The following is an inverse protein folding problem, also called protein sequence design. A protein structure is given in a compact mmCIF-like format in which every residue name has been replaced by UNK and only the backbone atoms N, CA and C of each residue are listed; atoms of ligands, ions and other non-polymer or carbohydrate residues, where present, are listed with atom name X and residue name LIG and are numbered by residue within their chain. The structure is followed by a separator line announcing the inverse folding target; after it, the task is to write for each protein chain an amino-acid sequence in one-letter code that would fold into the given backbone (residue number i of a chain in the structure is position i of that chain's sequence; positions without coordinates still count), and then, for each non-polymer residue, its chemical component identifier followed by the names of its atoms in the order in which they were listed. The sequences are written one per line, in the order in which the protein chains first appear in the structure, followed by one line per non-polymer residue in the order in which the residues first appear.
data_IF_679921111168
#
_entry.id   IF_679921111168
#
_cell.length_a   1.000
_cell.length_b   1.000
_cell.length_c   1.000
_cell.angle_alpha   90.00
_cell.angle_beta   90.00
_cell.angle_gamma   90.00
#
_symmetry.space_group_name_H-M   'P 1'
#
loop_
_entity.id
_entity.type
_entity.pdbx_description
1 polymer ?
#
# COMPACT_ATOMS: atom_id res chain seq x y z
N UNK A 1 -16.64 33.50 -7.13
CA UNK A 1 -16.07 33.36 -8.28
C UNK A 1 -16.00 31.56 -8.49
N UNK A 2 -16.52 30.83 -9.03
CA UNK A 2 -16.01 29.11 -9.04
C UNK A 2 -14.81 29.24 -9.27
N UNK A 3 -14.31 28.12 -8.23
CA UNK A 3 -12.67 27.95 -8.54
C UNK A 3 -12.96 26.78 -9.39
N UNK A 4 -12.29 27.08 -10.55
CA UNK A 4 -11.68 26.36 -11.78
C UNK A 4 -10.67 24.63 -11.21
N UNK A 5 -11.26 23.31 -11.18
CA UNK A 5 -10.64 22.51 -11.21
C UNK A 5 -10.51 21.71 -11.77
N UNK A 6 -8.92 21.63 -12.13
CA UNK A 6 -8.37 20.37 -12.90
C UNK A 6 -8.46 19.19 -12.62
N UNK A 7 -8.76 17.91 -13.80
CA UNK A 7 -9.08 16.51 -13.33
C UNK A 7 -8.26 15.84 -14.15
N UNK A 8 -7.95 14.60 -14.57
CA UNK A 8 -6.82 13.70 -15.02
C UNK A 8 -7.13 12.75 -14.52
N UNK A 9 -7.88 11.68 -15.57
CA UNK A 9 -8.00 9.89 -15.64
C UNK A 9 -6.38 9.67 -15.44
N UNK A 10 -6.32 8.88 -14.22
CA UNK A 10 -5.04 8.09 -14.47
C UNK A 10 -4.93 6.65 -15.11
N UNK A 11 -3.63 6.36 -16.14
CA UNK A 11 -3.64 5.38 -16.27
C UNK A 11 -2.59 4.08 -16.21
N UNK A 12 -1.48 4.97 -15.88
CA UNK A 12 -0.21 4.15 -15.23
C UNK A 12 0.73 4.92 -14.01
N UNK A 13 -0.28 5.54 -13.39
CA UNK A 13 0.63 6.27 -12.38
C UNK A 13 1.25 5.01 -11.36
N UNK A 14 1.98 5.28 -11.16
CA UNK A 14 3.12 3.86 -10.15
C UNK A 14 3.70 4.94 -8.74
N UNK A 15 3.17 4.38 -7.82
CA UNK A 15 3.86 5.49 -6.31
C UNK A 15 3.49 4.18 -4.97
N UNK A 16 3.51 5.25 -4.38
CA UNK A 16 3.35 4.48 -2.86
C UNK A 16 2.25 4.61 -2.19
N UNK A 17 1.61 3.58 -1.53
CA UNK A 17 0.39 3.84 -0.40
C UNK A 17 1.21 4.23 0.78
N UNK A 18 1.16 4.88 1.43
CA UNK A 18 2.35 5.49 2.89
C UNK A 18 0.63 6.03 3.56
N UNK A 19 1.15 5.49 4.95
CA UNK A 19 0.75 6.04 6.35
C UNK A 19 1.17 7.28 6.69
N UNK A 20 0.45 8.41 7.25
CA UNK A 20 0.84 9.53 8.30
C UNK A 20 1.16 9.41 9.59
N UNK A 21 1.71 10.03 10.21
CA UNK A 21 2.04 9.94 11.60
C UNK A 21 0.44 10.01 12.16
N UNK A 22 -0.47 10.39 11.82
CA UNK A 22 -1.86 10.90 12.67
C UNK A 22 -2.82 9.79 11.51
N UNK A 23 -2.03 8.41 11.18
CA UNK A 23 -3.00 7.45 10.81
C UNK A 23 -3.68 7.59 9.22
N UNK A 24 -3.24 8.24 8.83
CA UNK A 24 -4.35 8.82 7.12
C UNK A 24 -3.62 7.65 6.44
N UNK A 25 -4.07 7.46 5.56
CA UNK A 25 -3.32 7.15 3.71
C UNK A 25 -3.62 8.22 2.92
N UNK A 26 -1.88 8.29 2.03
CA UNK A 26 -2.02 8.96 1.33
C UNK A 26 -1.31 8.20 0.09
N UNK A 27 -1.26 8.51 -1.63
CA UNK A 27 -0.72 8.07 -2.35
C UNK A 27 0.80 8.95 -2.69
N UNK A 28 2.25 8.39 -2.81
CA UNK A 28 3.12 9.38 -3.13
C UNK A 28 3.51 8.67 -4.48
N UNK A 29 3.99 9.78 -5.29
CA UNK A 29 5.09 9.36 -6.91
C UNK A 29 5.95 10.01 -6.32
N UNK A 30 7.17 9.72 -6.64
CA UNK A 30 8.63 10.15 -7.12
C UNK A 30 9.15 10.20 -8.42
N UNK A 31 9.37 11.27 -8.58
CA UNK A 31 10.12 11.56 -10.10
C UNK A 31 11.84 11.72 -9.99
N UNK A 32 12.62 11.85 -11.33
CA UNK A 32 13.26 10.93 -10.99
C UNK A 32 14.86 11.62 -10.81
N UNK A 33 14.13 13.48 -10.39
CA UNK A 33 15.20 14.09 -9.86
C UNK A 33 15.08 13.68 -8.03
N UNK A 34 14.31 12.58 -7.56
CA UNK A 34 14.30 12.60 -6.13
C UNK A 34 13.24 13.30 -5.77
N UNK A 35 12.74 14.19 -6.27
CA UNK A 35 11.08 15.26 -5.86
C UNK A 35 9.91 13.92 -5.59
N UNK A 36 9.21 14.19 -4.87
CA UNK A 36 7.61 13.52 -4.80
C UNK A 36 6.80 14.63 -4.74
N UNK A 37 5.60 14.11 -5.01
CA UNK A 37 4.14 14.16 -5.26
C UNK A 37 3.48 13.63 -4.68
N UNK A 38 2.22 14.11 -3.00
CA UNK A 38 1.57 13.51 -2.45
C UNK A 38 0.28 13.76 -2.53
N UNK A 39 -0.69 13.03 -2.95
CA UNK A 39 -1.96 12.79 -3.24
C UNK A 39 -3.17 12.12 -1.60
N UNK A 40 -3.69 12.95 -1.33
CA UNK A 40 -5.09 12.95 -0.67
C UNK A 40 -5.91 11.51 -0.96
N UNK A 41 -6.39 10.10 -0.88
CA UNK A 41 -7.00 9.64 -1.31
C UNK A 41 -8.58 9.63 -0.83
N UNK A 42 -9.53 10.55 -1.88
CA UNK A 42 -10.52 10.90 -1.77
C UNK A 42 -11.59 9.78 -2.11
N UNK A 43 -11.15 8.42 -1.95
CA UNK A 43 -12.04 7.43 -2.60
C UNK A 43 -12.26 6.56 -1.88
N UNK A 44 -13.66 6.00 -1.73
CA UNK A 44 -14.45 5.53 -0.97
C UNK A 44 -14.25 3.71 -0.50
N UNK A 45 -13.84 3.12 -1.75
CA UNK A 45 -13.15 2.12 -2.06
C UNK A 45 -12.00 1.37 -3.22
N UNK A 46 -11.21 2.21 -3.23
CA UNK A 46 -9.99 2.15 -4.85
C UNK A 46 -8.89 0.68 -4.46
N UNK A 47 -9.42 0.01 -5.35
CA UNK A 47 -9.02 -1.26 -6.00
C UNK A 47 -7.33 -0.71 -6.13
N UNK A 48 -6.24 -1.94 -5.65
CA UNK A 48 -5.03 -1.44 -5.54
C UNK A 48 -4.21 -2.73 -6.09
N UNK A 49 -3.34 -2.81 -6.55
CA UNK A 49 -2.45 -3.69 -7.32
C UNK A 49 -1.23 -3.77 -5.95
N UNK A 50 -0.97 -4.77 -5.47
CA UNK A 50 0.22 -4.89 -4.32
C UNK A 50 1.35 -5.69 -5.23
N UNK A 51 2.41 -4.52 -5.81
CA UNK A 51 3.45 -5.23 -6.42
C UNK A 51 4.80 -5.02 -6.34
N UNK A 52 5.10 -4.82 -4.58
CA UNK A 52 6.06 -4.64 -3.73
C UNK A 52 6.82 -6.12 -3.57
N UNK A 53 7.74 -6.94 -3.91
CA UNK A 53 8.16 -7.51 -3.86
C UNK A 53 9.03 -7.86 -2.24
N UNK A 54 9.04 -7.13 -1.74
CA UNK A 54 9.12 -7.05 -0.11
C UNK A 54 8.00 -7.06 0.33
N UNK A 55 6.31 -7.23 0.43
CA UNK A 55 5.38 -6.78 0.91
C UNK A 55 4.80 -8.42 1.19
N UNK A 56 4.53 -8.38 2.34
CA UNK A 56 3.90 -10.29 3.16
C UNK A 56 2.99 -9.69 3.88
N UNK A 57 2.47 -10.63 3.60
CA UNK A 57 0.47 -10.82 4.78
C UNK A 57 0.92 -11.61 5.59
N UNK A 58 0.56 -11.34 6.68
CA UNK A 58 0.72 -11.91 7.80
C UNK A 58 -0.75 -12.06 8.41
N UNK A 59 -1.08 -13.31 9.34
CA UNK A 59 -2.29 -13.22 10.38
C UNK A 59 -1.68 -13.68 11.64
N UNK A 60 -2.05 -12.76 13.00
CA UNK A 60 -2.04 -13.36 14.00
C UNK A 60 -2.80 -12.72 14.76
N UNK A 61 -3.63 -13.74 15.74
CA UNK A 61 -4.19 -13.41 16.99
C UNK A 61 -5.52 -13.67 16.16
N UNK A 62 -5.67 -13.62 14.97
CA UNK A 62 -7.35 -13.11 13.96
C UNK A 62 -7.14 -12.10 13.38
N UNK A 63 -5.88 -11.40 13.75
CA UNK A 63 -5.84 -10.16 12.61
C UNK A 63 -4.85 -10.46 11.46
N UNK A 64 -5.39 -10.22 10.34
CA UNK A 64 -4.63 -9.93 9.17
C UNK A 64 -3.62 -8.29 8.71
N UNK A 65 -2.16 -8.33 8.31
CA UNK A 65 -1.74 -7.24 8.05
C UNK A 65 -1.24 -7.48 6.85
N UNK A 66 -0.28 -6.38 6.59
CA UNK A 66 0.89 -6.40 5.46
C UNK A 66 1.75 -5.69 6.15
N UNK A 67 3.04 -6.06 5.86
CA UNK A 67 4.37 -5.72 6.37
C UNK A 67 5.56 -6.20 5.36
N UNK A 68 6.34 -5.47 6.01
CA UNK A 68 7.87 -6.18 5.01
C UNK A 68 8.23 -7.43 4.73
N UNK A 69 9.14 -8.09 4.07
CA UNK A 69 9.20 -9.21 4.23
C UNK A 69 9.86 -9.84 5.88
N UNK A 70 9.96 -11.23 6.39
CA UNK A 70 10.36 -11.64 6.91
C UNK A 70 12.14 -11.21 7.69
N UNK A 71 12.57 -11.70 6.34
CA UNK A 71 13.89 -11.10 6.35
C UNK A 71 14.08 -9.78 7.13
N UNK A 72 13.16 -8.61 5.84
CA UNK A 72 13.68 -7.70 6.45
C UNK A 72 13.06 -7.20 7.53
N UNK A 73 12.40 -8.15 8.46
CA UNK A 73 12.31 -7.78 9.69
C UNK A 73 12.80 -8.68 10.60
N UNK A 74 13.76 -9.51 10.10
CA UNK A 74 14.63 -10.31 11.36
C UNK A 74 14.33 -11.38 11.97
N UNK A 75 13.14 -11.84 11.26
CA UNK A 75 11.71 -12.95 11.56
C UNK A 75 11.82 -14.31 11.37
N UNK A 76 13.24 -14.21 10.35
CA UNK A 76 13.39 -15.64 10.11
C UNK A 76 13.14 -17.12 10.39
N UNK A 77 13.13 -17.12 11.68
CA UNK A 77 12.75 -18.22 12.52
C UNK A 77 11.61 -18.47 13.55
N UNK A 78 10.77 -16.99 13.85
CA UNK A 78 9.59 -16.62 14.10
C UNK A 78 8.24 -17.31 13.36
N UNK A 79 8.69 -17.11 11.91
CA UNK A 79 7.82 -17.24 10.64
C UNK A 79 7.31 -18.61 10.31
N UNK A 80 6.18 -19.39 10.04
CA UNK A 80 5.78 -20.17 9.66
C UNK A 80 5.26 -19.57 8.06
N UNK A 81 5.99 -19.97 6.77
CA UNK A 81 5.93 -19.40 5.77
C UNK A 81 4.23 -20.60 5.54
N UNK A 82 3.17 -20.17 4.78
CA UNK A 82 2.13 -20.98 4.43
C UNK A 82 2.18 -21.08 3.20
N UNK A 83 1.76 -22.40 2.38
CA UNK A 83 1.32 -22.41 1.03
C UNK A 83 -0.12 -21.94 1.14
N UNK A 84 -0.46 -21.42 0.15
CA UNK A 84 -2.10 -20.74 -0.18
C UNK A 84 -2.47 -20.25 -0.05
N UNK A 85 -3.59 -19.23 0.40
CA UNK A 85 -3.97 -18.45 0.91
C UNK A 85 -4.24 -18.06 2.34
N UNK A 86 -3.47 -17.03 2.76
CA UNK A 86 -3.73 -16.57 4.36
C UNK A 86 -5.06 -15.72 4.90
N UNK A 87 -5.74 -15.01 4.21
CA UNK A 87 -6.65 -14.45 4.66
C UNK A 87 -7.82 -14.50 2.93
N UNK A 88 -9.35 -14.57 3.44
CA UNK A 88 -10.22 -15.28 2.86
C UNK A 88 -9.72 -14.63 0.96
N UNK A 89 -10.95 -15.48 0.00
CA UNK A 89 -11.10 -14.96 -1.46
C UNK A 89 -12.62 -14.74 -1.26
N UNK A 90 -12.72 -13.46 -0.89
CA UNK A 90 -13.92 -12.71 -1.02
C UNK A 90 -13.76 -11.43 -1.91
N UNK A 91 -13.54 -11.53 -3.11
CA UNK A 91 -14.12 -10.61 -3.69
C UNK A 91 -15.73 -11.10 -4.18
#
# INVERSE_FOLDING_TARGET
MSEKIECQKIKNLRGCLCISLDGGYFFRTYHNDGSFCDYDINHSDMEIEIVDSDAYIYKKDGECFIDHAPETLGMRKSVTEVEGILCNEKY
#
